data_IF_163034512692
#
_entry.id   IF_163034512692
#
_cell.length_a   1.000
_cell.length_b   1.000
_cell.length_c   1.000
_cell.angle_alpha   90.00
_cell.angle_beta   90.00
_cell.angle_gamma   90.00
#
_symmetry.space_group_name_H-M   'P 1'
#
loop_
_entity.id
_entity.type
_entity.pdbx_description
1 polymer ?
#
# COMPACT_ATOMS: atom_id res chain seq x y z
N UNK A 1 0.91 -6.26 3.66
CA UNK A 1 -0.03 -6.72 4.42
C UNK A 1 0.12 -7.64 5.49
N UNK A 2 -0.17 -7.45 6.99
CA UNK A 2 0.52 -8.41 7.76
C UNK A 2 -0.14 -9.37 8.03
N UNK A 3 -0.13 -10.98 8.12
CA UNK A 3 -0.93 -12.42 8.26
C UNK A 3 -0.52 -12.44 9.54
N UNK A 4 -1.94 -12.97 10.25
CA UNK A 4 -1.74 -13.73 11.48
C UNK A 4 -2.29 -15.12 11.31
N UNK A 5 -1.65 -15.90 12.83
CA UNK A 5 -2.27 -17.07 12.65
C UNK A 5 -3.32 -17.18 13.64
N UNK A 6 -4.09 -18.16 13.74
CA UNK A 6 -5.38 -17.80 14.87
C UNK A 6 -5.25 -17.15 16.37
N UNK A 7 -3.88 -17.92 16.68
CA UNK A 7 -3.11 -18.35 17.95
C UNK A 7 -2.95 -16.41 17.68
N UNK A 8 -1.87 -15.83 17.15
CA UNK A 8 -1.42 -14.64 17.31
C UNK A 8 -2.23 -13.35 17.24
N UNK A 9 -3.47 -13.36 15.98
CA UNK A 9 -5.43 -12.93 16.12
C UNK A 9 -5.37 -13.00 17.25
N UNK A 10 -5.99 -14.05 18.28
CA UNK A 10 -6.25 -14.21 19.64
C UNK A 10 -5.78 -13.20 20.42
N UNK A 11 -4.58 -13.40 20.13
CA UNK A 11 -3.61 -12.32 21.64
C UNK A 11 -3.76 -11.10 21.19
N UNK A 12 -4.25 -10.39 20.09
CA UNK A 12 -4.01 -9.67 19.49
C UNK A 12 -5.73 -8.72 19.98
N UNK A 13 -6.29 -9.40 19.90
CA UNK A 13 -8.13 -9.08 20.29
C UNK A 13 -8.24 -9.17 21.91
N UNK A 14 -7.40 -9.99 22.06
CA UNK A 14 -7.48 -10.37 24.07
C UNK A 14 -8.32 -11.20 23.77
N UNK A 15 -8.93 -12.37 23.27
CA UNK A 15 -9.69 -13.86 23.42
C UNK A 15 -8.66 -14.74 23.49
N UNK A 16 -8.95 -15.97 24.02
CA UNK A 16 -8.79 -17.50 23.53
C UNK A 16 -8.94 -17.99 22.14
N UNK A 17 -7.82 -18.12 21.88
CA UNK A 17 -7.83 -18.75 20.24
C UNK A 17 -9.02 -19.87 19.64
N UNK A 18 -9.58 -20.76 21.11
CA UNK A 18 -10.80 -21.33 19.98
C UNK A 18 -12.09 -20.69 20.41
N UNK A 19 -11.85 -19.25 20.48
CA UNK A 19 -13.15 -18.30 20.21
C UNK A 19 -13.09 -17.90 19.03
N UNK A 20 -12.02 -17.21 18.92
CA UNK A 20 -11.69 -17.27 17.27
C UNK A 20 -11.80 -18.20 16.38
N UNK A 21 -11.89 -19.35 16.42
CA UNK A 21 -12.09 -20.48 16.25
C UNK A 21 -13.54 -20.80 15.60
N UNK A 22 -14.34 -20.62 16.47
CA UNK A 22 -15.79 -20.70 17.05
C UNK A 22 -16.08 -19.64 15.84
N UNK A 23 -15.96 -18.42 16.13
CA UNK A 23 -16.43 -17.30 15.38
C UNK A 23 -16.07 -17.46 14.15
N UNK A 24 -15.19 -17.66 13.39
CA UNK A 24 -15.05 -18.21 11.90
C UNK A 24 -15.87 -19.22 11.66
N UNK A 25 -16.46 -20.48 12.19
CA UNK A 25 -17.36 -21.21 12.12
C UNK A 25 -18.91 -20.50 11.97
N UNK A 26 -19.36 -19.68 13.00
CA UNK A 26 -20.43 -18.84 13.09
C UNK A 26 -20.41 -17.37 11.94
N UNK A 27 -19.15 -17.72 11.25
CA UNK A 27 -19.03 -16.02 10.25
C UNK A 27 -19.35 -15.03 11.17
N UNK A 28 -18.74 -14.54 12.29
CA UNK A 28 -18.37 -13.83 12.85
C UNK A 28 -16.86 -12.95 12.39
N UNK A 29 -16.07 -14.16 12.06
CA UNK A 29 -14.66 -13.43 11.43
C UNK A 29 -14.49 -14.31 10.23
N UNK A 30 -14.05 -13.73 9.81
CA UNK A 30 -13.80 -14.42 8.15
C UNK A 30 -13.33 -16.44 8.48
N UNK A 31 -13.38 -16.88 7.70
CA UNK A 31 -13.34 -18.77 7.91
C UNK A 31 -11.94 -18.54 6.69
N UNK A 32 -11.18 -17.24 6.24
CA UNK A 32 -10.24 -17.59 5.30
C UNK A 32 -8.99 -18.76 5.38
N UNK A 33 -8.78 -19.23 4.78
CA UNK A 33 -7.62 -20.50 5.11
C UNK A 33 -6.66 -20.84 3.74
N UNK A 34 -5.40 -20.63 4.40
CA UNK A 34 -4.02 -21.11 3.59
C UNK A 34 -4.26 -22.40 2.18
N UNK A 35 -3.34 -22.45 1.67
CA UNK A 35 -3.25 -23.56 0.49
C UNK A 35 -3.41 -24.61 1.79
N UNK A 36 -2.99 -25.37 2.36
CA UNK A 36 -2.29 -25.82 3.90
C UNK A 36 -3.49 -26.27 4.62
N UNK A 37 -4.73 -25.53 4.35
CA UNK A 37 -5.70 -25.30 5.15
C UNK A 37 -5.64 -24.50 6.73
N UNK A 38 -4.57 -23.87 6.78
CA UNK A 38 -4.59 -23.52 8.33
C UNK A 38 -5.41 -21.69 8.03
N UNK A 39 -5.91 -21.30 9.18
CA UNK A 39 -6.64 -20.68 9.55
C UNK A 39 -6.11 -19.23 9.39
N UNK A 40 -5.92 -18.38 8.78
CA UNK A 40 -5.68 -16.59 8.95
C UNK A 40 -6.12 -15.13 8.83
N UNK A 41 -5.97 -14.69 9.22
CA UNK A 41 -6.55 -13.14 9.43
C UNK A 41 -5.69 -11.92 9.14
N UNK A 42 -5.98 -11.10 8.96
CA UNK A 42 -5.21 -9.66 8.45
C UNK A 42 -5.37 -8.62 9.65
N UNK A 43 -4.42 -7.76 9.12
CA UNK A 43 -4.71 -6.36 10.21
C UNK A 43 -5.89 -5.78 10.26
N UNK A 44 -6.51 -5.49 9.21
CA UNK A 44 -8.24 -5.23 8.72
C UNK A 44 -9.06 -6.05 9.51
N UNK A 45 -8.68 -7.55 9.79
CA UNK A 45 -9.83 -8.07 10.85
C UNK A 45 -9.49 -7.78 12.00
N UNK A 46 -8.10 -7.13 12.72
CA UNK A 46 -8.27 -6.76 14.09
C UNK A 46 -8.98 -5.24 13.82
N UNK A 47 -8.40 -4.53 12.99
CA UNK A 47 -9.15 -2.99 13.56
C UNK A 47 -10.70 -3.18 12.79
N UNK A 48 -11.30 -4.60 11.91
CA UNK A 48 -12.33 -4.54 12.15
C UNK A 48 -13.13 -4.84 13.83
N UNK A 49 -12.62 -5.83 13.95
CA UNK A 49 -12.86 -6.65 15.17
C UNK A 49 -13.39 -5.40 16.21
N UNK A 50 -11.86 -4.24 16.17
CA UNK A 50 -12.23 -3.06 17.21
C UNK A 50 -12.72 -1.99 16.86
N UNK A 51 -13.64 -1.68 16.11
CA UNK A 51 -14.82 -0.67 15.16
C UNK A 51 -13.63 0.40 14.66
N UNK A 52 -12.32 -0.06 14.31
CA UNK A 52 -11.56 1.11 13.76
C UNK A 52 -11.75 1.34 12.14
N UNK A 53 -12.54 2.05 12.22
CA UNK A 53 -12.35 2.34 10.35
C UNK A 53 -10.96 3.20 9.89
N UNK A 54 -10.07 2.46 9.64
CA UNK A 54 -8.82 2.90 8.76
C UNK A 54 -9.40 2.59 7.45
N UNK A 55 -9.14 4.10 7.63
CA UNK A 55 -9.41 4.95 5.73
C UNK A 55 -8.26 3.83 5.26
N UNK A 56 -8.32 3.48 4.00
CA UNK A 56 -8.06 2.57 3.17
C UNK A 56 -6.44 3.26 3.02
N UNK A 57 -4.98 2.67 3.36
CA UNK A 57 -3.80 3.48 3.54
C UNK A 57 -3.86 3.49 1.76
N UNK A 58 -4.50 5.39 1.51
CA UNK A 58 -4.04 5.88 0.60
C UNK A 58 -2.63 5.66 0.32
N UNK A 59 -2.24 4.47 -0.96
CA UNK A 59 -1.38 4.57 -1.17
C UNK A 59 -0.26 6.20 -1.86
N UNK A 60 0.89 6.00 -1.67
CA UNK A 60 1.82 7.20 -1.71
C UNK A 60 1.44 7.43 -3.36
N UNK A 61 0.73 8.23 -3.89
CA UNK A 61 0.78 8.88 -5.62
C UNK A 61 2.63 9.67 -5.30
N UNK A 62 3.16 9.42 -6.45
CA UNK A 62 4.44 9.71 -6.57
C UNK A 62 4.45 9.81 -7.93
N UNK A 63 5.28 10.81 -8.13
CA UNK A 63 4.99 11.49 -9.75
C UNK A 63 6.94 11.51 -10.06
N UNK A 64 7.29 11.12 -11.29
CA UNK A 64 8.27 11.03 -11.74
C UNK A 64 8.77 11.27 -13.16
N UNK A 65 9.74 12.38 -13.00
CA UNK A 65 9.96 13.42 -14.36
C UNK A 65 11.61 12.98 -14.35
N UNK A 66 11.87 13.03 -15.40
CA UNK A 66 13.63 12.33 -16.26
C UNK A 66 13.94 12.68 -17.56
N UNK A 67 14.85 13.61 -17.74
CA UNK A 67 15.69 13.68 -18.79
C UNK A 67 17.22 13.04 -18.60
N UNK A 68 17.70 13.47 -20.05
CA UNK A 68 18.69 12.01 -20.38
C UNK A 68 20.00 13.42 -19.91
N UNK A 69 20.01 14.17 -20.29
CA UNK A 69 21.41 15.48 -20.24
C UNK A 69 20.44 17.13 -19.77
N UNK A 70 22.03 17.07 -19.16
CA UNK A 70 21.77 18.18 -18.34
C UNK A 70 21.64 19.82 -18.98
N UNK A 71 21.23 19.73 -20.04
CA UNK A 71 20.77 21.02 -21.50
C UNK A 71 19.42 20.62 -21.23
N UNK A 72 18.94 19.79 -20.83
CA UNK A 72 17.62 19.55 -20.73
C UNK A 72 17.08 19.96 -19.59
N UNK A 73 17.40 21.25 -18.77
CA UNK A 73 16.82 21.30 -18.00
C UNK A 73 15.63 22.15 -17.65
N UNK A 74 15.13 22.77 -18.90
CA UNK A 74 14.13 23.07 -19.39
C UNK A 74 12.96 22.23 -19.96
N UNK A 75 13.24 21.77 -20.42
CA UNK A 75 12.59 20.35 -20.85
C UNK A 75 12.02 19.89 -19.73
N UNK A 76 12.98 19.22 -18.40
CA UNK A 76 12.32 18.64 -17.39
C UNK A 76 11.59 19.15 -16.79
N UNK A 77 11.34 20.97 -16.50
CA UNK A 77 10.77 21.68 -15.84
C UNK A 77 9.25 21.91 -16.61
N UNK A 78 9.37 21.91 -18.23
CA UNK A 78 8.14 21.91 -18.81
C UNK A 78 7.54 20.51 -18.69
N UNK A 79 8.01 19.28 -18.10
CA UNK A 79 7.57 17.96 -18.09
C UNK A 79 6.97 17.76 -16.74
N UNK A 80 7.63 18.77 -15.83
CA UNK A 80 7.01 18.55 -14.67
C UNK A 80 5.53 19.55 -14.28
N UNK A 81 5.74 20.69 -15.26
CA UNK A 81 4.28 21.53 -15.13
C UNK A 81 3.70 21.15 -15.99
N UNK A 82 3.34 20.15 -16.88
CA UNK A 82 2.20 19.31 -17.59
C UNK A 82 1.90 18.63 -16.75
N UNK A 83 2.53 17.55 -15.94
CA UNK A 83 1.91 16.69 -15.21
C UNK A 83 1.28 17.34 -13.58
N UNK A 84 2.12 18.63 -12.97
CA UNK A 84 1.27 19.01 -12.74
C UNK A 84 -0.12 19.65 -12.77
N UNK A 85 -0.37 19.74 -13.81
CA UNK A 85 -2.01 20.10 -14.68
C UNK A 85 -2.81 19.01 -14.88
N UNK A 86 -2.36 17.51 -15.53
CA UNK A 86 -2.72 16.63 -15.62
C UNK A 86 -3.22 16.39 -13.94
N UNK A 87 -2.35 16.06 -12.89
CA UNK A 87 -2.89 15.79 -11.85
C UNK A 87 -3.90 16.40 -11.05
N UNK A 88 -3.66 17.88 -11.44
CA UNK A 88 -4.69 18.96 -10.50
C UNK A 88 -6.36 18.83 -11.22
N UNK A 89 -5.87 18.47 -12.97
CA UNK A 89 -7.70 18.64 -13.75
C UNK A 89 -8.10 16.93 -13.36
N UNK A 90 -7.60 15.73 -13.05
CA UNK A 90 -8.10 14.64 -12.89
C UNK A 90 -8.16 14.26 -11.50
N UNK A 91 -8.16 15.36 -10.36
CA UNK A 91 -7.65 14.87 -8.95
C UNK A 91 -7.39 14.11 -8.41
N UNK A 92 -5.99 14.15 -8.98
CA UNK A 92 -5.02 12.76 -8.20
C UNK A 92 -4.46 13.99 -7.18
N UNK A 93 -3.96 13.85 -6.06
CA UNK A 93 -3.74 14.04 -4.87
C UNK A 93 -2.06 13.37 -4.98
N UNK A 94 -1.18 14.43 -5.16
CA UNK A 94 0.25 13.79 -5.55
C UNK A 94 1.02 14.07 -4.00
N UNK A 95 1.77 12.89 -3.20
CA UNK A 95 2.23 13.25 -2.42
C UNK A 95 4.01 13.48 -2.34
N UNK A 96 4.26 13.32 -3.43
CA UNK A 96 5.49 13.27 -3.69
C UNK A 96 6.52 13.60 -5.17
N UNK A 97 7.18 14.24 -5.54
CA UNK A 97 7.41 14.68 -6.65
C UNK A 97 9.08 14.59 -7.30
N UNK A 98 9.06 13.53 -7.98
CA UNK A 98 11.18 13.45 -8.17
C UNK A 98 10.97 14.06 -8.83
N UNK A 99 12.27 14.39 -9.58
CA UNK A 99 13.01 14.64 -10.60
C UNK A 99 14.68 14.46 -11.08
N UNK A 100 15.07 13.61 -12.09
CA UNK A 100 16.18 13.17 -12.12
C UNK A 100 16.71 13.97 -13.76
N UNK A 101 18.08 13.69 -13.43
CA UNK A 101 18.80 14.13 -14.86
C UNK A 101 20.13 13.51 -15.14
N UNK A 102 19.73 12.65 -16.07
CA UNK A 102 20.64 10.95 -15.90
C UNK A 102 20.83 10.70 -17.35
N UNK A 103 21.93 10.55 -17.93
CA UNK A 103 21.87 9.57 -19.09
C UNK A 103 21.82 8.09 -18.61
N UNK A 104 21.36 7.15 -19.31
CA UNK A 104 20.66 5.95 -19.41
C UNK A 104 22.42 5.32 -19.73
N UNK A 105 22.94 4.42 -18.57
CA UNK A 105 24.11 3.37 -18.37
C UNK A 105 25.11 4.01 -18.75
N UNK A 106 25.89 4.29 -18.18
CA UNK A 106 27.28 4.84 -18.23
C UNK A 106 28.14 3.26 -17.96
N UNK A 107 27.94 2.71 -19.21
CA UNK A 107 28.79 1.89 -19.65
C UNK A 107 30.42 2.18 -19.73
N UNK A 108 31.25 2.09 -18.81
CA UNK A 108 32.36 1.84 -18.23
C UNK A 108 32.85 1.25 -19.06
N UNK A 109 33.71 1.38 -20.27
CA UNK A 109 34.28 -0.01 -21.24
C UNK A 109 35.83 0.51 -21.15
#
# INVERSE_FOLDING_TARGET
MKIYRAAAFAARIGVHKNTVKSWSRSGKLPDRRTPAGHRYYTEADVDRYFGVERAPESGRTVVYCRVSHRAQGDDLRSQQQAMETFCLGTGLAVDEWLTEIGSGLDFQR
#
